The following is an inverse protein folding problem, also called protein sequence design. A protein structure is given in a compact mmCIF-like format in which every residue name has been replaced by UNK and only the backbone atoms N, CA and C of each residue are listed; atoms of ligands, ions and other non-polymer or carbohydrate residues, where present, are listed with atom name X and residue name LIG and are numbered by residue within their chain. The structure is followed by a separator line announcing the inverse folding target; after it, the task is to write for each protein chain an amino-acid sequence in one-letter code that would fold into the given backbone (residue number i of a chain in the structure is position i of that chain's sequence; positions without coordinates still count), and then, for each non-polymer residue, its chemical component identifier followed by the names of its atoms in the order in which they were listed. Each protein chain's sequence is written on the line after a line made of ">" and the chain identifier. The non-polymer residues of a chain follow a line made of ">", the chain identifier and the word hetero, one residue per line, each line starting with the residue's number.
data_IF_682918749392
#
_entry.id   IF_682918749392
#
_cell.length_a   1.000
_cell.length_b   1.000
_cell.length_c   1.000
_cell.angle_alpha   90.00
_cell.angle_beta   90.00
_cell.angle_gamma   90.00
#
_symmetry.space_group_name_H-M   'P 1'
#
loop_
_entity.id
_entity.type
_entity.pdbx_description
1 polymer ?
#
# COMPACT_ATOMS: atom_id res chain seq x y z
N UNK A 1 -10.06 2.29 -9.91
CA UNK A 1 -9.88 1.06 -8.93
C UNK A 1 -8.80 0.43 -8.93
N UNK A 2 -8.37 -0.42 -10.39
CA UNK A 2 -7.58 -0.96 -10.96
C UNK A 2 -6.20 -0.45 -11.30
N UNK A 3 -6.71 0.66 -11.32
CA UNK A 3 -5.22 1.51 -11.82
C UNK A 3 -4.57 1.62 -10.30
N UNK A 4 -5.43 1.81 -9.03
CA UNK A 4 -4.46 2.18 -7.76
C UNK A 4 -3.56 0.86 -7.02
N UNK A 5 -4.14 -0.24 -8.03
CA UNK A 5 -3.56 -1.80 -7.14
C UNK A 5 -4.83 -2.05 -5.96
N UNK A 6 -5.95 -1.35 -6.13
CA UNK A 6 -7.05 -1.42 -5.24
C UNK A 6 -8.29 -2.86 -5.85
N UNK A 7 -8.90 -3.45 -4.50
CA UNK A 7 -10.65 -3.51 -5.77
C UNK A 7 -11.27 -2.64 -5.49
N UNK A 8 -12.76 -2.59 -6.13
CA UNK A 8 -13.33 -1.71 -6.31
C UNK A 8 -14.22 -1.45 -4.70
N UNK A 9 -14.35 -2.53 -4.22
CA UNK A 9 -14.70 -2.54 -3.03
C UNK A 9 -13.41 -2.06 -1.86
N UNK A 10 -12.33 -2.42 -1.97
CA UNK A 10 -11.46 -1.71 -0.87
C UNK A 10 -11.49 -0.15 -1.55
N UNK A 11 -11.54 0.36 -2.40
CA UNK A 11 -11.32 1.90 -3.43
C UNK A 11 -12.67 2.43 -2.53
N UNK A 12 -13.69 1.75 -2.01
CA UNK A 12 -14.91 2.44 -2.04
C UNK A 12 -14.84 2.28 -0.18
N UNK A 13 -14.30 1.60 0.41
CA UNK A 13 -14.47 1.37 1.70
C UNK A 13 -12.89 2.51 2.01
N UNK A 14 -12.17 2.37 2.00
CA UNK A 14 -10.85 3.18 1.83
C UNK A 14 -11.10 4.95 1.56
N UNK A 15 -11.69 4.86 0.62
CA UNK A 15 -12.25 6.60 0.23
C UNK A 15 -13.29 6.92 1.66
N UNK A 16 -14.09 5.93 1.78
CA UNK A 16 -15.57 6.18 2.61
C UNK A 16 -14.94 6.17 3.89
N UNK A 17 -13.72 5.41 4.59
CA UNK A 17 -12.78 6.02 5.69
C UNK A 17 -12.28 7.54 5.57
N UNK A 18 -11.48 7.48 5.03
CA UNK A 18 -10.80 8.65 5.07
C UNK A 18 -11.74 10.19 5.21
N UNK A 19 -12.14 10.25 3.89
CA UNK A 19 -13.25 11.32 3.95
C UNK A 19 -14.38 11.28 5.55
N UNK A 20 -14.46 10.28 5.82
CA UNK A 20 -15.12 10.50 7.00
C UNK A 20 -14.31 11.01 8.30
N UNK A 21 -12.96 10.37 8.21
CA UNK A 21 -12.12 10.68 9.12
C UNK A 21 -11.80 12.39 8.98
N UNK A 22 -11.87 12.62 7.30
CA UNK A 22 -11.50 14.13 7.33
C UNK A 22 -12.88 15.43 7.40
N UNK A 23 -13.86 14.55 7.21
CA UNK A 23 -14.95 15.40 7.96
C UNK A 23 -15.04 15.69 9.15
N UNK A 24 -14.44 14.59 10.17
CA UNK A 24 -14.67 14.33 11.51
C UNK A 24 -14.07 15.94 12.17
N UNK A 25 -12.41 16.04 11.54
CA UNK A 25 -11.63 17.16 11.38
C UNK A 25 -12.03 18.36 11.20
N UNK A 26 -12.99 18.33 10.55
CA UNK A 26 -13.66 19.69 9.90
C UNK A 26 -13.30 20.24 8.99
N UNK A 27 -12.81 19.09 8.12
CA UNK A 27 -12.79 19.48 6.58
C UNK A 27 -14.52 20.01 5.38
N UNK A 28 -14.51 20.66 4.85
CA UNK A 28 -15.53 20.72 3.80
C UNK A 28 -15.30 19.60 2.61
N UNK A 29 -16.60 19.55 2.35
CA UNK A 29 -17.01 17.98 1.79
C UNK A 29 -16.02 17.81 0.42
N UNK A 30 -15.69 18.75 -0.38
CA UNK A 30 -14.54 18.88 -1.58
C UNK A 30 -13.05 18.64 -0.67
N UNK A 31 -12.82 19.31 0.47
CA UNK A 31 -11.42 19.02 0.50
C UNK A 31 -10.99 17.79 1.33
N UNK A 32 -12.45 17.23 2.01
CA UNK A 32 -12.76 15.93 2.67
C UNK A 32 -12.23 14.69 1.61
N UNK A 33 -13.06 15.21 0.23
CA UNK A 33 -12.85 13.98 -1.05
C UNK A 33 -11.54 14.26 -1.88
N UNK A 34 -10.88 14.93 -2.01
CA UNK A 34 -9.68 15.13 -2.42
C UNK A 34 -8.52 14.54 -1.52
N UNK A 35 -8.78 15.12 -0.14
CA UNK A 35 -7.47 14.44 0.54
C UNK A 35 -8.14 12.72 0.65
N UNK A 36 -9.60 12.13 1.02
CA UNK A 36 -9.49 10.75 0.77
C UNK A 36 -9.11 10.10 -0.66
N UNK A 37 -9.36 10.38 -1.74
CA UNK A 37 -9.07 9.82 -2.83
C UNK A 37 -7.45 9.71 -3.03
N UNK A 38 -6.62 11.08 -2.75
CA UNK A 38 -5.30 11.24 -2.81
C UNK A 38 -4.46 10.10 -1.79
N UNK A 39 -5.20 10.04 -0.45
CA UNK A 39 -4.86 8.63 0.21
C UNK A 39 -5.00 7.39 0.02
N UNK A 40 -6.14 7.14 -0.95
CA UNK A 40 -6.65 5.93 -1.55
C UNK A 40 -5.64 5.78 -2.25
N UNK A 41 -5.26 6.45 -3.35
CA UNK A 41 -4.39 6.14 -4.37
C UNK A 41 -2.92 5.71 -4.11
N UNK A 42 -2.48 6.87 -3.16
CA UNK A 42 -1.28 6.62 -1.98
C UNK A 42 -1.29 5.65 -1.13
N UNK A 43 -2.52 4.72 -1.05
CA UNK A 43 -2.38 3.15 -0.57
C UNK A 43 -2.15 2.21 -1.03
N UNK A 44 -2.66 2.13 -2.26
CA UNK A 44 -1.88 1.45 -3.35
C UNK A 44 -0.11 1.41 -4.06
N UNK A 45 -0.12 2.82 -4.12
CA UNK A 45 1.42 2.72 -4.30
C UNK A 45 2.71 2.57 -3.20
N UNK A 46 1.76 3.10 -1.88
CA UNK A 46 2.81 2.02 -1.25
C UNK A 46 2.86 0.44 -0.68
N UNK A 47 1.74 0.47 -0.76
CA UNK A 47 2.09 -1.20 -0.81
C UNK A 47 2.58 -1.93 -2.13
N UNK A 48 2.25 -1.67 -2.93
CA UNK A 48 3.43 -1.57 -4.19
C UNK A 48 4.51 -1.53 -3.96
N UNK A 49 5.31 -0.30 -3.77
CA UNK A 49 6.76 -0.17 -3.47
C UNK A 49 7.34 -0.55 -2.02
N UNK A 50 6.90 -0.41 -1.14
CA UNK A 50 7.09 -0.86 -0.04
C UNK A 50 6.99 -2.88 0.14
N UNK A 51 6.19 -3.20 -0.79
CA UNK A 51 5.88 -4.19 -0.64
C UNK A 51 4.75 -4.91 0.51
N UNK A 52 3.89 -4.00 0.51
CA UNK A 52 2.67 -4.34 1.43
C UNK A 52 1.94 -4.56 1.50
N UNK A 53 1.25 -5.27 1.93
CA UNK A 53 -0.39 -5.75 1.84
C UNK A 53 -1.35 -4.11 1.49
N UNK A 54 -2.79 -4.08 1.21
CA UNK A 54 -3.13 -2.91 0.92
C UNK A 54 -3.91 -2.41 2.31
N UNK A 55 -3.89 -3.43 2.84
CA UNK A 55 -4.92 -3.27 4.02
C UNK A 55 -3.63 -2.39 5.23
N UNK A 56 -2.80 -3.52 5.28
CA UNK A 56 -1.60 -2.70 6.12
C UNK A 56 -0.81 -1.02 5.53
N UNK A 57 -1.20 -0.78 4.53
CA UNK A 57 -0.77 0.44 3.63
C UNK A 57 -1.64 1.31 4.21
N UNK A 58 -2.61 0.86 4.05
CA UNK A 58 -3.86 1.68 4.93
C UNK A 58 -4.34 2.20 6.36
N UNK A 59 -3.67 1.14 6.75
CA UNK A 59 -3.57 1.27 8.33
C UNK A 59 -2.59 2.15 8.85
N UNK A 60 -1.21 2.40 7.79
CA UNK A 60 -0.28 2.78 8.06
C UNK A 60 -0.60 4.13 8.04
N UNK A 61 -1.13 4.63 6.55
CA UNK A 61 -1.69 6.05 6.29
C UNK A 61 -3.13 6.65 7.25
N UNK A 62 -3.95 5.89 8.03
CA UNK A 62 -4.56 6.79 8.81
C UNK A 62 -4.03 7.26 10.01
N UNK A 63 -2.83 7.17 10.41
CA UNK A 63 -1.37 7.61 11.02
C UNK A 63 -1.51 9.67 10.41
N UNK A 64 -2.63 9.88 9.56
CA UNK A 64 -2.41 11.35 9.04
C UNK A 64 -3.05 12.03 9.67
N UNK A 65 -4.39 11.35 10.13
CA UNK A 65 -5.50 11.64 11.12
C UNK A 65 -5.17 11.64 12.50
N UNK A 66 -4.69 10.12 12.70
CA UNK A 66 -4.44 9.76 14.31
C UNK A 66 -3.44 10.80 15.18
N UNK A 67 -2.06 11.02 14.42
CA UNK A 67 -1.00 11.35 14.33
C UNK A 67 -0.22 10.95 15.03
N UNK A 68 -0.31 8.96 14.66
CA UNK A 68 0.85 8.57 15.21
C UNK A 68 1.91 8.51 14.42
N UNK A 69 3.31 8.23 15.02
CA UNK A 69 4.33 8.48 14.58
C UNK A 69 5.12 6.98 14.07
N UNK A 70 5.34 6.24 15.10
CA UNK A 70 5.45 5.02 14.77
C UNK A 70 4.94 4.11 13.43
N UNK A 71 3.90 3.92 13.31
CA UNK A 71 3.28 3.11 12.10
C UNK A 71 4.48 3.21 10.72
N UNK A 72 4.74 5.24 10.13
CA UNK A 72 5.09 5.44 9.24
C UNK A 72 7.06 5.23 9.14
N UNK A 73 7.05 5.10 10.36
CA UNK A 73 8.81 4.42 10.55
C UNK A 73 9.21 3.97 9.53
N UNK A 74 8.49 3.00 9.70
CA UNK A 74 8.72 1.96 8.69
C UNK A 74 9.03 2.19 7.19
N UNK A 75 7.45 3.01 6.85
CA UNK A 75 8.10 3.42 5.60
C UNK A 75 8.82 4.66 5.05
N UNK A 76 10.02 4.77 6.33
CA UNK A 76 11.30 6.15 6.53
C UNK A 76 10.55 7.24 6.45
N UNK A 77 9.54 7.48 7.20
CA UNK A 77 8.41 8.61 7.03
C UNK A 77 8.84 8.73 8.97
N UNK A 78 9.43 10.12 9.69
CA UNK A 78 9.98 10.35 10.75
C UNK A 78 8.59 11.08 10.90
N UNK A 79 7.61 11.35 11.02
CA UNK A 79 6.45 12.55 11.49
C UNK A 79 6.93 12.83 12.89
N UNK A 80 7.74 13.49 13.45
CA UNK A 80 7.68 13.94 15.10
C UNK A 80 7.37 15.21 15.07
N UNK A 81 6.84 15.62 16.14
CA UNK A 81 6.72 17.00 16.73
C UNK A 81 7.74 18.10 15.99
N UNK A 82 8.93 17.98 15.89
CA UNK A 82 9.88 18.67 15.78
C UNK A 82 10.23 18.29 14.06
N UNK A 83 10.09 17.87 13.18
CA UNK A 83 9.95 17.69 12.08
C UNK A 83 8.71 18.21 11.76
N UNK A 84 7.63 18.69 12.19
CA UNK A 84 6.37 19.19 11.68
C UNK A 84 6.25 20.66 11.67
N UNK A 85 7.04 20.57 12.85
CA UNK A 85 7.13 22.56 13.35
C UNK A 85 8.58 22.68 12.14
N UNK A 86 9.56 22.02 11.91
CA UNK A 86 10.32 22.35 11.07
C UNK A 86 9.58 22.56 9.65
N UNK A 87 9.10 21.59 9.55
CA UNK A 87 8.71 21.57 7.32
C UNK A 87 7.13 22.83 7.66
N UNK A 88 6.59 23.04 8.87
CA UNK A 88 5.56 23.89 8.67
C UNK A 88 6.04 25.46 8.58
N UNK A 89 7.63 25.40 9.39
CA UNK A 89 8.11 26.98 8.75
C UNK A 89 8.34 27.06 7.12
N UNK A 90 9.30 26.07 6.96
CA UNK A 90 9.55 25.95 6.12
C UNK A 90 8.74 25.89 4.57
N UNK A 91 7.06 25.59 4.67
CA UNK A 91 6.24 25.87 3.71
C UNK A 91 5.70 26.58 4.03
N UNK A 92 5.62 27.75 4.97
CA UNK A 92 4.80 29.12 4.52
C UNK A 92 3.74 29.30 5.76
N UNK A 93 3.80 28.06 6.96
CA UNK A 93 2.75 28.16 7.28
C UNK A 93 2.98 29.31 8.48
N UNK A 94 4.30 29.87 8.89
CA UNK A 94 4.07 30.94 9.71
C UNK A 94 3.76 30.39 11.41
N UNK A 95 3.51 29.24 11.69
CA UNK A 95 3.47 29.02 13.15
C UNK A 95 4.07 27.47 13.54
N UNK A 96 4.10 27.15 14.57
CA UNK A 96 4.00 25.60 14.87
C UNK A 96 2.94 24.51 15.12
N UNK A 97 2.87 24.03 15.17
CA UNK A 97 1.63 22.64 15.36
C UNK A 97 1.25 22.64 16.88
N UNK A 98 2.07 23.30 17.63
CA UNK A 98 1.24 23.83 19.26
C UNK A 98 0.49 24.94 19.08
N UNK A 99 0.32 25.76 18.34
CA UNK A 99 -0.29 27.03 17.76
C UNK A 99 -1.56 26.64 16.70
N UNK A 100 -1.16 25.36 16.36
CA UNK A 100 -2.47 25.04 14.93
C UNK A 100 -3.82 24.30 15.59
N UNK A 101 -5.11 24.43 14.85
CA UNK A 101 -6.00 23.34 15.10
C UNK A 101 -5.57 22.28 14.54
N UNK A 102 -6.94 21.54 15.19
CA UNK A 102 -6.59 20.29 14.74
C UNK A 102 -6.67 20.22 13.24
N UNK A 103 -7.69 20.11 12.51
CA UNK A 103 -7.59 20.64 11.40
C UNK A 103 -6.40 20.69 10.42
N UNK A 104 -5.76 22.14 10.80
CA UNK A 104 -4.56 22.41 10.38
C UNK A 104 -3.56 21.63 10.44
N UNK A 105 -3.03 20.82 11.92
CA UNK A 105 -2.49 20.09 12.10
C UNK A 105 -2.72 18.26 11.06
N UNK A 106 -4.02 17.83 10.95
CA UNK A 106 -4.16 16.85 10.10
C UNK A 106 -3.77 17.16 8.36
N UNK A 107 -4.39 18.67 7.94
CA UNK A 107 -3.84 19.11 6.74
C UNK A 107 -1.86 19.31 6.44
N UNK A 108 -1.67 19.65 7.39
CA UNK A 108 -0.15 19.46 7.52
C UNK A 108 0.60 18.17 7.50
N UNK A 109 0.23 17.25 8.52
CA UNK A 109 0.45 15.61 8.32
C UNK A 109 0.06 14.99 7.01
N UNK A 110 -0.73 15.65 6.30
CA UNK A 110 -0.93 14.77 5.02
C UNK A 110 -0.10 15.68 3.97
N UNK A 111 0.10 16.57 3.96
CA UNK A 111 1.19 17.05 3.39
C UNK A 111 2.70 16.70 3.34
N UNK A 112 2.63 16.84 4.49
CA UNK A 112 4.31 16.21 4.88
C UNK A 112 4.67 14.92 4.94
N UNK A 113 3.56 13.56 4.61
CA UNK A 113 3.30 12.23 4.63
C UNK A 113 3.51 12.04 2.61
N UNK A 114 3.17 12.83 1.93
CA UNK A 114 2.71 13.23 0.57
C UNK A 114 3.69 13.14 0.27
N UNK A 115 4.86 14.38 0.69
CA UNK A 115 5.82 14.75 -0.08
C UNK A 115 7.16 13.92 0.52
N UNK A 116 6.94 13.32 1.83
CA UNK A 116 8.29 12.03 2.06
C UNK A 116 7.50 10.97 1.49
N UNK A 117 6.70 10.32 0.69
CA UNK A 117 6.39 9.50 0.34
C UNK A 117 6.27 9.88 -1.43
N UNK A 118 6.95 10.48 -1.54
CA UNK A 118 6.84 11.11 -3.21
C UNK A 118 7.30 10.17 -4.02
N UNK A 119 8.55 9.52 -3.69
CA UNK A 119 9.00 7.92 -4.46
C UNK A 119 8.25 7.23 -4.58
N UNK A 120 7.33 6.87 -3.54
CA UNK A 120 6.42 5.69 -3.99
C UNK A 120 5.13 6.18 -4.71
N UNK A 121 4.98 7.52 -5.13
CA UNK A 121 3.68 8.25 -5.81
C UNK A 121 3.71 7.22 -7.52
N UNK A 122 2.80 7.16 -7.65
CA UNK A 122 2.78 5.88 -8.94
C UNK A 122 3.17 4.93 -9.39
N UNK A 123 3.94 4.26 -8.27
CA UNK A 123 4.57 2.81 -8.42
C UNK A 123 3.87 2.14 -8.72
N UNK A 124 2.69 1.61 -8.48
CA UNK A 124 1.59 0.32 -8.52
C UNK A 124 1.35 0.87 -10.50
N UNK A 125 1.22 1.74 -10.58
CA UNK A 125 1.06 2.18 -12.50
C UNK A 125 2.29 2.02 -13.25
N UNK A 126 3.32 2.24 -12.51
CA UNK A 126 5.26 2.29 -13.39
C UNK A 126 5.26 0.32 -13.22
N UNK A 127 4.92 -0.44 -12.65
CA UNK A 127 5.24 -1.56 -12.01
C UNK A 127 4.21 -2.38 -12.30
N UNK A 128 2.66 -2.05 -12.49
CA UNK A 128 1.61 -2.72 -13.24
C UNK A 128 1.71 -3.92 -14.12
N UNK A 129 3.39 -3.69 -14.83
CA UNK A 129 3.30 -5.02 -16.00
C UNK A 129 4.30 -5.78 -15.43
N UNK A 130 4.86 -5.63 -14.29
CA UNK A 130 5.14 -6.83 -14.05
C UNK A 130 4.61 -8.22 -13.22
N UNK A 131 5.52 -9.44 -13.13
CA UNK A 131 4.52 -10.33 -12.78
C UNK A 131 3.87 -9.93 -11.81
N UNK A 132 3.93 -10.30 -10.86
CA UNK A 132 3.70 -9.80 -9.41
C UNK A 132 2.80 -8.84 -9.25
N UNK A 133 2.84 -7.50 -9.86
CA UNK A 133 1.41 -6.98 -10.03
C UNK A 133 0.57 -7.51 -10.61
N UNK A 134 0.34 -8.47 -12.05
CA UNK A 134 -0.04 -8.91 -12.71
C UNK A 134 -1.16 -9.88 -11.47
N UNK A 135 -0.71 -10.71 -10.83
CA UNK A 135 -1.18 -11.60 -10.18
C UNK A 135 -1.96 -10.85 -9.17
N UNK A 136 -1.78 -9.80 -8.62
CA UNK A 136 -2.50 -8.90 -7.72
C UNK A 136 -3.57 -8.04 -8.31
N UNK A 137 -3.69 -7.60 -9.42
CA UNK A 137 -4.79 -7.91 -10.50
C UNK A 137 -5.84 -8.62 -10.81
N UNK A 138 -5.54 -9.81 -10.74
CA UNK A 138 -6.10 -11.20 -11.11
C UNK A 138 -6.74 -10.99 -9.88
N UNK A 139 -5.75 -11.34 -8.47
CA UNK A 139 -6.71 -11.15 -7.15
C UNK A 139 -7.74 -10.42 -7.06
N UNK A 140 -7.47 -9.61 -7.37
CA UNK A 140 -8.53 -8.52 -7.13
C UNK A 140 -9.83 -8.60 -8.10
N UNK A 141 -9.43 -9.15 -9.17
CA UNK A 141 -10.97 -9.22 -9.84
C UNK A 141 -11.47 -10.61 -9.69
N UNK A 142 -11.00 -11.11 -8.84
CA UNK A 142 -11.42 -12.51 -8.33
C UNK A 142 -12.10 -12.09 -6.69
N UNK A 143 -11.83 -11.42 -6.05
CA UNK A 143 -12.29 -10.67 -5.25
C UNK A 143 -14.02 -10.23 -5.43
N UNK A 144 -13.24 -9.12 -6.76
CA UNK A 144 -14.79 -8.58 -6.99
C UNK A 144 -15.86 -9.44 -7.93
N UNK A 145 -15.52 -10.33 -7.96
CA UNK A 145 -16.16 -11.81 -8.43
C UNK A 145 -17.07 -11.95 -7.54
N UNK A 146 -16.02 -12.05 -6.78
CA UNK A 146 -16.59 -13.05 -5.30
C UNK A 146 -17.48 -12.48 -4.49
N UNK A 147 -17.73 -11.04 -4.50
CA UNK A 147 -18.55 -9.87 -3.41
C UNK A 147 -19.92 -9.59 -4.81
N UNK A 148 -19.41 -9.96 -6.12
CA UNK A 148 -20.73 -9.80 -6.85
C UNK A 148 -21.41 -10.96 -7.21
N UNK A 149 -21.12 -11.79 -7.09
CA UNK A 149 -22.05 -13.14 -7.52
C UNK A 149 -22.38 -14.30 -6.36
N UNK A 150 -21.76 -14.05 -4.87
CA UNK A 150 -22.03 -14.64 -3.86
C UNK A 150 -21.24 -16.04 -3.55
N UNK A 151 -22.36 -17.20 -2.84
CA UNK A 151 -21.43 -18.16 -2.08
C UNK A 151 -21.45 -19.13 -3.11
N UNK A 152 -22.43 -19.46 -4.07
CA UNK A 152 -22.31 -20.64 -5.27
C UNK A 152 -21.21 -20.60 -6.00
N UNK A 153 -20.63 -19.12 -6.27
CA UNK A 153 -19.79 -19.18 -7.39
C UNK A 153 -18.66 -19.79 -6.88
N UNK A 154 -18.05 -19.62 -5.55
CA UNK A 154 -16.58 -19.80 -4.96
C UNK A 154 -16.52 -21.07 -4.94
N UNK A 155 -17.50 -22.19 -5.30
CA UNK A 155 -17.75 -23.50 -5.19
C UNK A 155 -16.83 -23.78 -6.44
N UNK A 156 -17.14 -23.02 -7.55
CA UNK A 156 -17.07 -23.27 -8.62
C UNK A 156 -15.27 -23.03 -9.00
N UNK A 157 -14.81 -21.80 -8.63
CA UNK A 157 -13.40 -21.41 -9.04
C UNK A 157 -12.46 -21.81 -7.82
N UNK A 158 -13.03 -22.36 -6.30
CA UNK A 158 -11.75 -22.91 -5.60
C UNK A 158 -11.08 -23.57 -6.03
N UNK A 159 -10.96 -24.34 -7.45
CA UNK A 159 -10.22 -25.46 -7.96
C UNK A 159 -9.34 -24.66 -9.02
N UNK A 160 -9.49 -23.38 -9.18
CA UNK A 160 -8.89 -22.33 -9.69
C UNK A 160 -8.01 -21.88 -9.38
N UNK A 161 -8.38 -21.14 -8.01
CA UNK A 161 -7.66 -20.69 -6.82
C UNK A 161 -6.64 -21.89 -6.65
N UNK A 162 -7.00 -22.76 -5.99
CA UNK A 162 -5.79 -23.71 -6.21
C UNK A 162 -4.86 -24.09 -6.89
N UNK A 163 -5.00 -24.25 -7.77
CA UNK A 163 -4.38 -24.50 -9.14
C UNK A 163 -2.89 -23.10 -9.12
N UNK A 164 -3.84 -22.44 -9.27
CA UNK A 164 -2.88 -20.90 -8.85
C UNK A 164 -2.21 -21.14 -7.85
N UNK A 165 -2.25 -21.10 -6.73
CA UNK A 165 -1.84 -21.22 -5.68
C UNK A 165 -0.82 -22.18 -5.69
N UNK A 166 -0.83 -23.61 -6.42
CA UNK A 166 -0.09 -24.35 -6.39
C UNK A 166 1.06 -24.47 -7.46
N UNK A 167 1.10 -23.21 -8.27
CA UNK A 167 1.65 -22.94 -9.44
C UNK A 167 2.97 -21.87 -8.84
N UNK A 168 2.23 -20.94 -7.88
CA UNK A 168 3.23 -19.56 -7.05
C UNK A 168 3.82 -20.65 -6.26
N UNK A 169 3.64 -21.68 -5.39
CA UNK A 169 4.49 -22.68 -4.57
C UNK A 169 5.40 -23.08 -5.62
N UNK A 170 5.01 -23.68 -6.67
CA UNK A 170 6.24 -24.37 -7.29
C UNK A 170 7.23 -23.51 -7.73
N UNK A 171 6.53 -22.51 -8.25
CA UNK A 171 7.15 -20.96 -8.83
C UNK A 171 8.22 -20.67 -7.81
N UNK A 172 8.04 -20.33 -6.01
CA UNK A 172 9.02 -20.12 -5.44
C UNK A 172 9.90 -21.23 -4.89
N UNK A 173 9.97 -22.24 -4.70
CA UNK A 173 10.57 -23.59 -4.61
C UNK A 173 11.39 -23.62 -5.78
N UNK A 174 11.03 -23.30 -7.28
CA UNK A 174 12.10 -23.12 -8.49
C UNK A 174 12.96 -21.81 -8.18
N UNK A 175 12.68 -20.85 -7.55
CA UNK A 175 13.48 -19.49 -7.39
C UNK A 175 14.26 -19.42 -6.38
N UNK A 176 13.41 -20.46 -5.06
CA UNK A 176 14.72 -20.54 -4.05
C UNK A 176 16.13 -21.65 -4.05
N UNK A 177 15.12 -22.94 -5.38
CA UNK A 177 16.27 -23.78 -6.03
C UNK A 177 17.52 -22.97 -6.87
N UNK A 178 17.02 -22.34 -7.93
CA UNK A 178 17.77 -21.57 -8.63
C UNK A 178 18.91 -20.67 -7.34
N UNK A 179 18.63 -19.77 -6.88
CA UNK A 179 18.94 -19.18 -5.46
C UNK A 179 20.04 -19.57 -5.08
N UNK A 180 19.81 -20.94 -4.41
CA UNK A 180 21.07 -22.11 -3.86
C UNK A 180 22.03 -22.19 -4.86
N UNK A 181 21.66 -22.36 -6.39
CA UNK A 181 22.59 -22.87 -7.60
C UNK A 181 23.45 -21.58 -7.65
N UNK A 182 23.00 -20.64 -7.72
CA UNK A 182 23.65 -19.82 -8.06
C UNK A 182 24.54 -19.30 -6.96
N UNK A 183 24.31 -19.25 -5.85
CA UNK A 183 25.36 -18.69 -4.71
C UNK A 183 26.27 -19.85 -4.61
N UNK A 184 25.90 -21.55 -4.64
CA UNK A 184 26.57 -22.15 -4.80
C UNK A 184 27.62 -22.42 -6.13
N UNK A 185 27.59 -22.23 -7.23
CA UNK A 185 28.21 -21.90 -8.31
C UNK A 185 29.08 -20.72 -9.14
N UNK A 186 28.34 -19.56 -8.52
CA UNK A 186 29.12 -18.33 -9.01
C UNK A 186 29.82 -17.82 -7.77
N UNK A 187 29.26 -17.89 -6.49
CA UNK A 187 29.95 -17.40 -5.33
C UNK A 187 29.66 -15.95 -4.97
N UNK A 188 28.55 -15.37 -5.86
CA UNK A 188 28.11 -14.21 -6.00
C UNK A 188 27.22 -13.33 -5.22
N UNK A 189 27.51 -12.26 -4.49
CA UNK A 189 27.04 -11.28 -3.80
C UNK A 189 25.77 -10.65 -4.62
N UNK A 190 25.96 -10.70 -6.13
CA UNK A 190 25.55 -9.85 -6.80
C UNK A 190 23.92 -10.31 -7.87
N UNK A 191 23.88 -11.42 -7.28
CA UNK A 191 22.19 -11.94 -7.81
C UNK A 191 21.19 -12.29 -7.05
N UNK A 192 21.85 -12.31 -5.22
CA UNK A 192 20.85 -12.26 -4.77
C UNK A 192 19.60 -11.20 -3.97
N UNK A 193 19.99 -9.90 -4.53
CA UNK A 193 18.88 -8.97 -4.18
C UNK A 193 17.89 -8.86 -5.09
N UNK A 194 17.80 -9.59 -6.71
CA UNK A 194 16.62 -9.30 -7.39
C UNK A 194 15.61 -10.52 -6.72
N UNK A 195 16.68 -11.69 -6.81
CA UNK A 195 15.46 -12.67 -6.15
C UNK A 195 14.98 -12.89 -5.32
N UNK A 196 15.94 -12.11 -4.53
CA UNK A 196 14.74 -12.01 -2.52
C UNK A 196 14.00 -11.34 -2.69
N UNK A 197 14.09 -10.14 -3.50
CA UNK A 197 12.84 -9.41 -3.71
C UNK A 197 11.68 -10.24 -4.43
N UNK A 198 11.85 -10.94 -5.52
CA UNK A 198 10.92 -11.87 -6.35
C UNK A 198 10.30 -12.49 -5.10
N UNK A 199 11.32 -13.41 -4.71
CA UNK A 199 10.68 -14.26 -3.64
C UNK A 199 10.16 -13.60 -2.35
N UNK A 200 10.13 -12.59 -2.13
CA UNK A 200 9.71 -12.09 -1.00
C UNK A 200 7.93 -11.82 -1.30
N UNK A 201 8.22 -11.15 -2.30
CA UNK A 201 6.83 -10.76 -3.26
C UNK A 201 5.74 -12.27 -3.43
N UNK A 202 6.06 -13.12 -3.57
CA UNK A 202 5.53 -14.27 -4.15
C UNK A 202 5.33 -14.96 -3.19
N UNK A 203 5.85 -15.00 -2.00
CA UNK A 203 5.43 -15.34 -0.62
C UNK A 203 3.95 -14.41 0.29
N UNK A 204 4.15 -13.25 -0.29
CA UNK A 204 3.28 -12.22 0.49
C UNK A 204 1.65 -12.26 -0.37
N UNK A 205 1.74 -13.08 -1.71
CA UNK A 205 1.17 -13.03 -2.59
C UNK A 205 0.42 -14.47 -2.19
N UNK A 206 1.16 -15.21 -1.57
CA UNK A 206 0.66 -16.77 -0.84
C UNK A 206 -0.44 -16.48 0.51
N UNK A 207 0.67 -15.61 1.23
CA UNK A 207 -0.27 -15.71 2.90
C UNK A 207 -2.04 -14.79 2.67
N UNK A 208 -1.88 -13.87 1.69
CA UNK A 208 -3.23 -12.94 1.63
C UNK A 208 -4.06 -13.65 1.14
N UNK A 209 -4.46 -15.05 1.53
CA UNK A 209 -5.33 -15.91 1.45
C UNK A 209 -6.23 -17.10 2.42
N UNK A 210 -5.44 -16.79 3.60
CA UNK A 210 -5.63 -17.11 4.78
C UNK A 210 -6.89 -16.19 5.62
#
# INVERSE_FOLDING_TARGET
>A
STQFGLSETMSKRFTGTFGAMAKAFGFNEKAAYDMATALTGLTGDVASFYNLSQEEAYTKLKSVFTGETETLKELGVVMTQSALDAYALANGYGKTTAKMSEMEKVALRYKFVQDQLSAASGDFIRTSDGWVNQVRVFQLRLQSLKATIGQGFINLFTPVIKAVNVVLERLSAATAAFKNFTETVMGGKSASSGMAQMSGEMAEVQTGYE
#
